data_IF_751755063756
#
_entry.id   IF_751755063756
#
_cell.length_a   1.000
_cell.length_b   1.000
_cell.length_c   1.000
_cell.angle_alpha   90.00
_cell.angle_beta   90.00
_cell.angle_gamma   90.00
#
_symmetry.space_group_name_H-M   'P 1'
#
loop_
_entity.id
_entity.type
_entity.pdbx_description
1 polymer ?
#
# COMPACT_ATOMS: atom_id res chain seq x y z
N UNK A 1 2.23 -17.10 -1.01
CA UNK A 1 2.97 -16.69 -2.19
C UNK A 1 3.43 -17.86 -2.99
N UNK A 2 4.48 -18.68 -2.81
CA UNK A 2 5.13 -19.60 -3.31
C UNK A 2 3.92 -20.80 -3.82
N UNK A 3 3.85 -21.47 -5.31
CA UNK A 3 3.10 -22.43 -5.52
C UNK A 3 1.90 -21.87 -5.56
N UNK A 4 1.06 -20.17 -5.78
CA UNK A 4 0.01 -20.07 -6.04
C UNK A 4 0.13 -19.10 -7.36
N UNK A 5 -0.65 -20.15 -8.66
CA UNK A 5 -0.53 -19.54 -9.70
C UNK A 5 -1.07 -18.44 -10.34
N UNK A 6 -1.93 -17.63 -9.59
CA UNK A 6 -2.52 -16.15 -9.41
C UNK A 6 -1.81 -15.23 -8.71
N UNK A 7 -0.67 -15.43 -8.52
CA UNK A 7 0.33 -14.69 -7.39
C UNK A 7 1.64 -14.25 -8.09
N UNK A 8 1.78 -13.03 -8.49
CA UNK A 8 2.72 -12.30 -8.48
C UNK A 8 3.83 -12.70 -7.10
N UNK A 9 5.62 -13.16 -7.49
CA UNK A 9 6.48 -13.38 -7.08
C UNK A 9 7.32 -12.58 -7.04
N UNK A 10 7.09 -11.53 -5.77
CA UNK A 10 7.69 -10.42 -5.06
C UNK A 10 9.04 -11.23 -4.29
N UNK A 11 9.83 -10.29 -4.30
CA UNK A 11 10.93 -10.72 -3.33
C UNK A 11 11.29 -9.93 -2.21
N UNK A 12 10.53 -9.65 -1.20
CA UNK A 12 9.51 -8.97 0.22
C UNK A 12 10.63 -9.25 0.99
N UNK A 13 10.84 -8.56 1.70
CA UNK A 13 11.72 -8.46 2.97
C UNK A 13 10.98 -9.37 4.18
N UNK A 14 11.86 -9.60 4.45
CA UNK A 14 12.00 -10.44 5.97
C UNK A 14 12.71 -9.66 7.25
N UNK A 15 11.52 -8.92 7.52
CA UNK A 15 11.73 -7.96 8.87
C UNK A 15 11.31 -8.21 9.71
N UNK A 16 10.98 -8.86 10.88
CA UNK A 16 10.36 -9.53 11.72
C UNK A 16 10.24 -8.82 12.88
N UNK A 17 11.13 -7.88 13.45
CA UNK A 17 10.79 -6.24 14.30
C UNK A 17 10.17 -5.20 13.53
N UNK A 18 10.20 -4.83 12.06
CA UNK A 18 9.49 -3.89 11.68
C UNK A 18 7.71 -4.40 11.54
N UNK A 19 7.52 -5.80 10.97
CA UNK A 19 6.35 -6.88 11.24
C UNK A 19 5.84 -6.44 12.36
N UNK A 20 6.37 -6.44 13.47
CA UNK A 20 6.29 -6.39 15.14
C UNK A 20 5.69 -5.08 15.62
N UNK A 21 6.44 -4.24 15.48
CA UNK A 21 6.32 -2.62 14.91
C UNK A 21 4.47 -1.96 14.08
N UNK A 22 4.31 -2.56 13.48
CA UNK A 22 3.61 -2.66 12.61
C UNK A 22 1.92 -3.44 13.08
N UNK A 23 2.09 -4.23 13.79
CA UNK A 23 1.52 -5.63 13.92
C UNK A 23 1.05 -4.84 15.20
N UNK A 24 1.71 -4.34 16.17
CA UNK A 24 1.38 -3.86 17.62
C UNK A 24 0.88 -2.07 17.53
N UNK A 25 0.90 -1.49 16.85
CA UNK A 25 0.95 0.29 16.06
C UNK A 25 1.93 0.70 16.88
N UNK A 26 3.04 0.88 16.48
CA UNK A 26 3.85 1.45 16.76
C UNK A 26 5.23 1.73 15.96
N UNK A 27 4.73 2.30 14.89
CA UNK A 27 5.15 2.36 13.73
C UNK A 27 5.95 3.47 13.62
N UNK A 28 5.32 4.22 15.08
CA UNK A 28 5.81 6.08 14.81
C UNK A 28 4.75 7.46 14.03
N UNK A 29 3.84 6.25 12.96
CA UNK A 29 3.11 7.10 12.42
C UNK A 29 1.22 7.04 12.81
N UNK A 30 1.04 7.88 13.33
CA UNK A 30 0.09 7.97 14.46
C UNK A 30 -1.46 7.58 13.66
N UNK A 31 -1.90 8.24 12.24
CA UNK A 31 -3.04 7.12 11.35
C UNK A 31 -2.87 5.56 11.52
N UNK A 32 -1.56 4.70 10.68
CA UNK A 32 -1.04 3.62 11.03
C UNK A 32 -1.77 3.15 12.53
N UNK A 33 -0.96 3.76 13.32
CA UNK A 33 -0.96 3.22 15.15
C UNK A 33 -2.63 3.38 15.39
N UNK A 34 -2.86 3.89 15.33
CA UNK A 34 -4.05 4.13 15.50
C UNK A 34 -5.58 3.31 14.75
N UNK A 35 -5.04 3.30 13.75
CA UNK A 35 -5.60 2.02 12.80
C UNK A 35 -5.09 0.62 13.92
N UNK A 36 -4.59 -0.01 13.39
CA UNK A 36 -3.57 -1.24 14.21
C UNK A 36 -4.16 -1.10 15.60
N UNK A 37 -4.19 -0.13 16.73
CA UNK A 37 -4.61 -0.44 18.06
C UNK A 37 -6.45 -0.23 17.76
N UNK A 38 -7.39 0.36 16.81
CA UNK A 38 -8.91 0.17 16.73
C UNK A 38 -8.42 -1.60 15.81
N UNK A 39 -8.25 -2.18 15.57
CA UNK A 39 -8.35 -3.76 14.97
C UNK A 39 -7.91 -4.08 16.35
N UNK A 40 -7.03 -4.06 16.90
CA UNK A 40 -6.78 -5.09 18.33
C UNK A 40 -7.67 -4.69 19.15
N UNK A 41 -8.13 -3.82 19.31
CA UNK A 41 -9.32 -3.65 20.53
C UNK A 41 -11.01 -3.96 20.12
N UNK A 42 -11.19 -3.33 19.39
CA UNK A 42 -12.59 -3.95 18.86
C UNK A 42 -13.06 -5.21 17.62
N UNK A 43 -11.63 -5.40 16.87
CA UNK A 43 -11.59 -6.69 15.89
C UNK A 43 -12.15 -5.93 14.53
N UNK A 44 -12.85 -5.47 14.30
CA UNK A 44 -13.18 -4.46 12.76
C UNK A 44 -12.40 -2.68 12.94
N UNK A 45 -12.04 -2.62 11.25
CA UNK A 45 -11.80 -2.10 10.83
C UNK A 45 -11.75 -1.15 9.36
N UNK A 46 -12.71 -0.12 9.27
CA UNK A 46 -12.27 0.28 7.96
C UNK A 46 -12.12 -0.15 6.65
N UNK A 47 -12.76 -0.54 5.53
CA UNK A 47 -12.02 -0.56 4.53
C UNK A 47 -11.23 0.39 3.65
N UNK A 48 -10.97 1.60 3.89
CA UNK A 48 -10.00 2.37 3.31
C UNK A 48 -8.61 1.98 4.57
N UNK A 49 -9.51 1.86 5.64
CA UNK A 49 -8.09 1.62 6.80
C UNK A 49 -7.69 1.01 6.96
N UNK A 50 -8.19 -0.29 6.45
CA UNK A 50 -7.52 -1.81 5.54
C UNK A 50 -6.35 -1.47 4.53
N UNK A 51 -6.99 -0.61 3.62
CA UNK A 51 -5.83 0.31 2.48
C UNK A 51 -5.03 0.20 3.06
N UNK A 52 -5.21 1.25 3.93
CA UNK A 52 -3.66 2.26 3.97
C UNK A 52 -2.77 0.90 5.10
N UNK A 53 -3.45 0.45 6.09
CA UNK A 53 -2.24 -0.62 6.48
C UNK A 53 -1.57 -1.83 5.89
N UNK A 54 -2.52 -2.01 4.94
CA UNK A 54 -1.54 -2.90 4.10
C UNK A 54 -0.48 -2.04 2.98
N UNK A 55 -1.07 -1.17 2.68
CA UNK A 55 -0.03 -0.26 1.82
C UNK A 55 1.16 0.16 1.99
N UNK A 56 1.21 -0.05 3.98
CA UNK A 56 2.07 0.66 4.42
C UNK A 56 3.08 -0.56 4.63
N UNK A 57 2.54 -1.57 5.55
CA UNK A 57 3.42 -2.82 5.56
C UNK A 57 4.05 -3.25 3.94
N UNK A 58 3.38 -3.38 2.71
CA UNK A 58 3.82 -3.92 1.54
C UNK A 58 4.34 -3.05 0.74
N UNK A 59 3.75 -3.20 -0.55
CA UNK A 59 4.34 -2.01 -1.75
C UNK A 59 4.20 -0.56 -1.27
N UNK A 60 3.83 0.34 -0.04
CA UNK A 60 4.24 1.40 0.26
C UNK A 60 5.57 1.23 0.90
N UNK A 61 5.57 0.98 1.95
CA UNK A 61 6.74 1.26 3.13
C UNK A 61 7.75 0.28 3.74
N UNK A 62 6.86 -0.81 4.03
CA UNK A 62 8.18 -1.97 4.90
C UNK A 62 8.93 -3.00 4.05
N UNK A 63 7.85 -3.05 2.55
CA UNK A 63 8.17 -4.11 1.81
C UNK A 63 8.13 -5.74 2.28
N UNK A 64 7.43 -5.80 3.28
CA UNK A 64 6.90 -7.17 4.34
C UNK A 64 6.41 -7.91 3.38
N UNK A 65 6.28 -9.36 3.24
CA UNK A 65 4.82 -10.11 2.81
C UNK A 65 3.51 -9.99 2.98
N UNK A 66 2.79 -9.37 2.23
CA UNK A 66 1.34 -9.37 2.54
C UNK A 66 0.80 -11.16 3.21
N UNK A 67 1.59 -11.98 3.04
CA UNK A 67 1.27 -13.05 3.76
C UNK A 67 1.30 -12.95 5.63
N UNK A 68 2.07 -11.90 5.73
CA UNK A 68 2.08 -12.21 7.46
C UNK A 68 1.25 -10.78 7.63
N UNK A 69 0.91 -9.73 6.97
CA UNK A 69 -0.41 -9.05 7.22
C UNK A 69 -1.77 -9.43 7.40
N UNK A 70 -1.82 -10.86 6.51
CA UNK A 70 -2.84 -11.70 6.54
C UNK A 70 -2.76 -12.41 7.48
N UNK A 71 -1.54 -13.02 7.90
CA UNK A 71 -1.90 -13.83 9.46
C UNK A 71 -2.61 -12.83 10.51
N UNK A 72 -1.71 -11.84 10.42
CA UNK A 72 -2.31 -10.47 11.49
C UNK A 72 -4.14 -10.35 11.41
N UNK A 73 -4.40 -10.14 10.32
CA UNK A 73 -6.03 -9.89 10.15
C UNK A 73 -6.55 -11.14 10.46
N UNK A 74 -5.64 -11.88 10.19
CA UNK A 74 -6.60 -13.71 10.69
C UNK A 74 -6.99 -13.60 12.04
N UNK A 75 -5.65 -13.06 12.84
CA UNK A 75 -5.90 -13.23 14.26
C UNK A 75 -6.62 -12.12 14.78
N UNK A 76 -6.82 -11.00 14.29
CA UNK A 76 -7.56 -10.07 14.90
C UNK A 76 -9.06 -9.42 14.23
N UNK A 77 -9.06 -9.59 13.22
CA UNK A 77 -9.99 -9.33 12.28
C UNK A 77 -11.45 -10.26 12.55
N UNK A 78 -12.51 -9.62 12.98
CA UNK A 78 -13.59 -10.47 13.04
C UNK A 78 -14.21 -10.73 12.11
N UNK A 79 -14.50 -9.93 10.69
CA UNK A 79 -14.93 -10.45 9.58
C UNK A 79 -13.95 -10.82 8.50
N UNK A 80 -12.81 -11.37 8.97
CA UNK A 80 -11.89 -12.54 7.90
C UNK A 80 -12.26 -13.90 7.77
N UNK A 81 -12.81 -13.75 6.86
CA UNK A 81 -12.94 -14.86 6.08
C UNK A 81 -11.55 -15.58 5.28
N UNK A 82 -11.07 -16.68 5.24
CA UNK A 82 -10.20 -17.35 4.71
C UNK A 82 -10.14 -16.61 3.41
N UNK A 83 -10.87 -16.50 2.48
CA UNK A 83 -10.80 -16.16 0.94
C UNK A 83 -10.80 -14.92 0.66
N UNK A 84 -12.01 -14.00 1.31
CA UNK A 84 -11.66 -13.05 1.28
C UNK A 84 -10.40 -12.24 2.18
N UNK A 85 -9.70 -12.21 3.21
CA UNK A 85 -8.50 -12.08 3.62
C UNK A 85 -7.42 -11.97 2.55
N UNK A 86 -7.72 -13.74 2.18
CA UNK A 86 -6.35 -13.74 0.91
C UNK A 86 -6.29 -12.84 -0.29
N UNK A 87 -7.68 -12.41 -0.70
CA UNK A 87 -7.65 -11.72 -1.42
C UNK A 87 -7.75 -10.74 -1.46
N UNK A 88 -8.09 -9.86 -0.30
CA UNK A 88 -7.79 -8.76 -0.34
C UNK A 88 -6.22 -8.40 -0.47
N UNK A 89 -5.74 -9.46 0.66
CA UNK A 89 -4.08 -8.90 0.68
C UNK A 89 -3.23 -8.79 -0.58
N UNK A 90 -3.61 -10.07 -1.11
CA UNK A 90 -2.98 -10.18 -2.58
C UNK A 90 -3.68 -8.43 -3.53
N UNK A 91 -4.66 -7.97 -3.41
CA UNK A 91 -5.19 -7.14 -3.94
C UNK A 91 -4.09 -5.90 -3.78
N UNK A 92 -4.30 -5.80 -2.71
CA UNK A 92 -3.84 -4.58 -1.97
C UNK A 92 -2.34 -4.40 -2.12
N UNK A 93 -1.55 -5.42 -2.16
CA UNK A 93 0.01 -5.23 -2.16
C UNK A 93 0.54 -5.37 -3.36
N UNK A 94 -0.46 -5.37 -4.85
CA UNK A 94 -0.68 -5.95 -6.25
C UNK A 94 0.37 -6.77 -6.34
N UNK A 95 0.18 -8.14 -5.52
CA UNK A 95 -0.16 -9.18 -6.03
C UNK A 95 -0.46 -10.24 -7.07
N UNK A 96 -2.25 -9.67 -6.82
CA UNK A 96 -2.84 -10.15 -7.85
C UNK A 96 -3.98 -9.02 -8.20
N UNK A 97 -4.66 -9.67 -9.04
CA UNK A 97 -6.17 -8.76 -9.44
C UNK A 97 -5.84 -7.05 -9.60
N UNK A 98 -5.14 -6.22 -8.93
CA UNK A 98 -4.54 -5.21 -8.84
C UNK A 98 -3.03 -4.83 -9.74
N UNK A 99 -2.70 -4.28 -11.04
CA UNK A 99 -1.26 -4.22 -11.02
C UNK A 99 -1.62 -2.14 -10.86
N UNK A 100 -1.76 -1.50 -10.25
CA UNK A 100 -1.60 0.07 -10.42
C UNK A 100 -1.02 0.02 -9.46
N UNK A 101 0.15 0.18 -8.70
CA UNK A 101 1.16 -0.16 -7.91
C UNK A 101 1.25 1.51 -7.77
N UNK A 102 1.60 2.44 -8.92
CA UNK A 102 1.88 3.83 -8.48
C UNK A 102 1.13 4.56 -7.84
N UNK A 103 -0.03 4.49 -7.15
CA UNK A 103 -0.86 5.00 -6.26
C UNK A 103 -0.73 4.34 -4.87
N UNK A 104 0.20 4.48 -4.21
CA UNK A 104 0.62 4.50 -2.27
C UNK A 104 -0.34 5.34 -1.68
N UNK A 105 -0.94 4.76 -0.50
CA UNK A 105 -1.11 5.51 0.75
C UNK A 105 -0.40 6.37 1.34
N UNK A 106 -0.40 7.68 1.42
CA UNK A 106 0.61 8.66 2.34
C UNK A 106 0.14 8.03 3.68
N UNK A 107 1.06 7.87 4.39
CA UNK A 107 0.21 7.21 6.05
C UNK A 107 0.02 8.88 7.37
N UNK A 108 0.50 9.96 6.19
CA UNK A 108 0.37 11.13 7.18
C UNK A 108 -1.20 11.57 5.94
N UNK A 109 -0.59 11.87 5.08
CA UNK A 109 -1.88 12.83 3.89
C UNK A 109 -3.25 12.13 4.00
N UNK A 110 -3.20 10.93 3.89
CA UNK A 110 -4.16 10.32 3.76
C UNK A 110 -5.41 10.32 5.26
N UNK A 111 -4.58 10.26 6.32
CA UNK A 111 -5.10 10.55 7.71
C UNK A 111 -5.80 12.23 8.06
N UNK A 112 -4.62 12.64 7.80
CA UNK A 112 -5.33 14.50 7.66
C UNK A 112 -6.52 15.01 6.59
N UNK A 113 -6.74 14.01 5.35
CA UNK A 113 -7.98 14.33 4.88
C UNK A 113 -8.97 13.71 4.89
N UNK A 114 -8.62 12.26 5.73
CA UNK A 114 -9.68 11.46 6.65
C UNK A 114 -10.29 12.39 8.16
N UNK A 115 -9.54 12.70 8.65
CA UNK A 115 -10.01 13.66 9.44
C UNK A 115 -8.53 14.56 10.40
N UNK A 116 -9.26 15.80 9.33
CA UNK A 116 -8.19 17.04 9.77
C UNK A 116 -8.09 17.09 11.38
N UNK A 117 -9.02 17.22 12.15
CA UNK A 117 -8.79 17.42 13.39
C UNK A 117 -8.05 16.54 14.09
N UNK A 118 -8.19 14.68 13.53
CA UNK A 118 -7.35 14.50 14.32
C UNK A 118 -7.85 13.30 15.55
N UNK A 119 -9.62 13.24 15.85
CA UNK A 119 -10.04 13.16 16.81
C UNK A 119 -10.09 11.08 16.56
N UNK A 120 -9.57 10.75 15.49
CA UNK A 120 -9.25 9.55 15.73
C UNK A 120 -8.23 9.08 15.84
N UNK A 121 -7.25 9.53 15.77
CA UNK A 121 -5.49 9.56 16.68
C UNK A 121 -5.55 9.64 18.08
N UNK A 122 -6.57 10.72 18.36
CA UNK A 122 -6.70 10.26 19.98
C UNK A 122 -7.59 9.20 20.63
N UNK A 123 -7.71 8.33 19.87
CA UNK A 123 -8.05 7.04 20.11
C UNK A 123 -6.69 6.61 20.91
N UNK A 124 -5.47 6.86 20.28
CA UNK A 124 -4.44 6.75 21.01
C UNK A 124 -4.26 7.77 21.89
N UNK A 125 -4.29 7.01 23.42
CA UNK A 125 -4.12 8.03 24.49
C UNK A 125 -2.90 8.84 24.86
N UNK A 126 -2.08 8.59 24.45
CA UNK A 126 -0.73 9.35 24.88
C UNK A 126 -0.43 10.29 23.38
N UNK A 127 -1.34 10.57 22.61
CA UNK A 127 -1.93 11.73 21.72
C UNK A 127 -2.88 12.58 22.12
N UNK A 128 -3.67 12.17 22.88
CA UNK A 128 -4.75 12.89 23.46
C UNK A 128 -5.22 14.49 22.98
N UNK A 129 -3.92 14.67 23.77
CA UNK A 129 -3.21 16.47 23.81
C UNK A 129 -2.37 16.72 22.66
N UNK A 130 -2.09 16.25 22.18
CA UNK A 130 -1.19 16.64 20.98
C UNK A 130 -2.05 17.92 20.15
N UNK A 131 -1.64 19.08 19.82
CA UNK A 131 -2.52 19.81 18.86
C UNK A 131 -2.48 19.07 17.34
N UNK A 132 -3.53 20.05 16.57
CA UNK A 132 -4.20 19.40 15.96
C UNK A 132 -2.98 19.52 14.61
N UNK A 133 -2.13 20.92 15.07
CA UNK A 133 -1.27 21.19 13.88
C UNK A 133 -0.10 19.79 12.96
N UNK A 134 0.15 19.03 14.51
CA UNK A 134 1.09 17.96 14.80
C UNK A 134 0.15 16.83 14.93
N UNK A 135 -0.94 16.44 15.34
CA UNK A 135 -1.52 15.39 15.18
C UNK A 135 -1.17 14.11 14.43
N UNK A 136 -0.96 13.96 13.11
CA UNK A 136 -0.56 13.67 11.95
C UNK A 136 0.74 13.38 12.37
N UNK A 137 1.70 14.20 12.22
CA UNK A 137 3.24 14.29 12.81
C UNK A 137 3.88 14.88 13.53
N UNK A 138 3.60 14.30 14.77
CA UNK A 138 4.05 14.60 16.14
C UNK A 138 5.37 14.52 16.43
N UNK A 139 6.27 14.20 15.38
CA UNK A 139 7.79 14.46 15.55
C UNK A 139 8.32 15.88 14.87
N UNK A 140 7.21 16.30 14.45
CA UNK A 140 7.87 17.36 14.19
C UNK A 140 7.07 18.90 14.67
N UNK A 141 6.61 18.43 16.04
CA UNK A 141 6.43 19.27 17.09
C UNK A 141 7.45 19.57 18.21
N UNK A 142 7.78 21.06 18.44
CA UNK A 142 8.73 21.51 19.01
C UNK A 142 8.93 20.67 20.61
N UNK A 143 9.81 20.53 20.89
CA UNK A 143 10.44 20.18 22.46
C UNK A 143 9.29 20.77 23.63
N UNK A 144 8.79 22.42 23.55
CA UNK A 144 7.61 22.48 24.08
C UNK A 144 6.52 22.11 24.37
N UNK A 145 6.34 22.33 22.77
CA UNK A 145 5.03 21.45 22.68
C UNK A 145 4.70 19.86 23.05
N UNK A 146 5.80 18.99 22.94
CA UNK A 146 5.86 17.61 23.25
C UNK A 146 6.22 17.85 24.87
N UNK A 147 6.58 18.70 25.97
CA UNK A 147 6.93 18.78 27.01
C UNK A 147 5.17 19.53 27.57
N UNK A 148 4.64 20.35 27.24
CA UNK A 148 3.57 20.97 27.76
C UNK A 148 1.92 19.71 27.37
N UNK A 149 2.22 19.25 26.36
CA UNK A 149 1.17 17.86 25.65
C UNK A 149 1.74 16.56 27.09
N UNK A 150 2.75 16.50 27.33
CA UNK A 150 2.91 15.30 28.49
C UNK A 150 3.20 13.71 27.17
N UNK A 151 3.87 14.13 26.36
CA UNK A 151 4.06 13.25 25.11
C UNK A 151 5.48 13.29 24.47
N UNK A 152 6.56 12.63 24.55
CA UNK A 152 7.39 13.33 24.33
C UNK A 152 8.09 11.93 23.10
N UNK A 153 8.39 12.54 22.14
CA UNK A 153 8.15 11.64 21.33
C UNK A 153 9.67 11.00 21.09
N UNK A 154 9.72 9.56 20.49
CA UNK A 154 10.96 8.71 20.88
C UNK A 154 11.06 7.97 22.05
N UNK A 155 10.08 8.82 23.03
CA UNK A 155 10.10 7.89 24.50
C UNK A 155 8.63 7.37 24.88
N UNK A 156 7.57 8.17 25.26
CA UNK A 156 6.25 7.94 24.89
C UNK A 156 5.49 7.97 24.09
N UNK A 157 5.93 8.42 22.83
CA UNK A 157 5.53 7.50 21.49
C UNK A 157 6.41 7.54 20.42
N UNK A 158 6.85 6.38 19.91
CA UNK A 158 7.59 6.14 18.90
C UNK A 158 8.11 6.99 17.67
N UNK A 159 9.33 7.39 17.58
CA UNK A 159 9.49 8.24 16.16
C UNK A 159 9.58 6.97 14.80
N UNK A 160 8.93 8.02 13.84
CA UNK A 160 8.84 7.07 12.60
C UNK A 160 9.94 6.20 12.29
N UNK A 161 9.38 4.93 12.04
CA UNK A 161 10.20 3.98 11.90
C UNK A 161 11.14 3.90 10.41
N UNK A 162 10.18 4.74 9.58
CA UNK A 162 10.79 4.79 8.40
C UNK A 162 10.74 6.19 7.73
N UNK A 163 11.79 7.10 6.63
CA UNK A 163 11.04 8.02 6.12
C UNK A 163 10.68 7.55 4.76
N UNK A 164 9.31 8.01 4.89
CA UNK A 164 8.10 7.46 3.83
C UNK A 164 8.00 8.03 2.61
N UNK A 165 8.79 9.21 2.57
CA UNK A 165 9.53 9.85 1.06
C UNK A 165 10.37 9.03 0.19
N UNK A 166 11.07 8.45 1.09
CA UNK A 166 12.39 7.89 0.80
C UNK A 166 11.74 6.24 0.79
N UNK A 167 11.32 6.01 1.73
CA UNK A 167 10.75 4.28 1.39
C UNK A 167 9.97 3.78 0.70
N UNK A 168 8.60 4.95 -0.04
CA UNK A 168 7.94 4.73 -1.10
C UNK A 168 8.58 4.74 -1.98
N UNK A 169 9.47 6.12 -2.48
CA UNK A 169 10.29 6.05 -3.74
C UNK A 169 11.14 4.74 -4.00
N UNK A 170 11.72 4.60 -3.05
CA UNK A 170 12.63 2.54 -3.43
C UNK A 170 11.61 1.44 -3.90
N UNK A 171 10.34 1.44 -3.39
CA UNK A 171 9.73 0.47 -2.54
C UNK A 171 9.17 0.37 -4.69
N UNK A 172 8.59 1.68 -4.93
CA UNK A 172 8.15 2.26 -6.51
C UNK A 172 9.26 1.26 -7.48
N UNK A 173 10.16 1.67 -7.46
CA UNK A 173 10.75 1.01 -7.97
C UNK A 173 11.31 -0.55 -7.99
N UNK A 174 11.66 -1.03 -6.81
CA UNK A 174 11.21 -2.44 -6.88
C UNK A 174 10.48 -3.18 -7.15
N UNK A 175 8.91 -2.06 -7.41
CA UNK A 175 7.98 -3.01 -7.96
C UNK A 175 7.58 -2.88 -9.25
N UNK A 176 8.57 -1.54 -9.69
CA UNK A 176 8.16 -1.61 -11.54
C UNK A 176 9.74 -2.42 -11.69
N UNK A 177 10.44 -2.86 -11.36
CA UNK A 177 11.78 -3.68 -11.61
C UNK A 177 11.01 -5.23 -11.76
N UNK A 178 10.06 -5.63 -10.84
CA UNK A 178 9.19 -7.26 -10.54
C UNK A 178 8.39 -7.48 -11.82
N UNK A 179 7.67 -6.04 -12.57
CA UNK A 179 6.59 -5.98 -13.08
C UNK A 179 7.18 -5.87 -14.60
N UNK A 180 8.61 -5.15 -15.16
CA UNK A 180 9.20 -5.05 -15.80
C UNK A 180 9.80 -6.53 -16.54
N UNK A 181 10.20 -7.28 -15.47
CA UNK A 181 10.82 -8.88 -15.46
C UNK A 181 9.72 -9.32 -16.06
N UNK A 182 8.32 -9.08 -15.36
CA UNK A 182 6.94 -10.44 -15.40
C UNK A 182 6.97 -9.82 -17.07
N UNK A 183 7.20 -8.43 -17.77
CA UNK A 183 6.46 -8.47 -19.10
C UNK A 183 7.53 -8.73 -20.00
N UNK A 184 8.91 -8.99 -19.69
CA UNK A 184 10.34 -9.69 -20.72
C UNK A 184 9.91 -10.88 -20.83
N UNK A 185 9.28 -11.77 -19.57
CA UNK A 185 8.91 -13.35 -19.02
C UNK A 185 7.55 -13.35 -20.04
N UNK A 186 6.79 -12.61 -20.35
CA UNK A 186 5.64 -13.16 -21.16
C UNK A 186 6.36 -12.72 -22.46
N UNK A 187 6.81 -11.72 -22.89
CA UNK A 187 7.56 -11.94 -23.97
C UNK A 187 8.45 -12.98 -24.92
N UNK A 188 9.08 -13.47 -23.83
CA UNK A 188 9.98 -14.70 -24.04
C UNK A 188 9.28 -16.26 -24.62
N UNK A 189 7.78 -15.56 -23.31
CA UNK A 189 7.02 -17.07 -23.28
C UNK A 189 6.50 -17.01 -25.07
N UNK A 190 5.67 -15.85 -25.62
CA UNK A 190 5.56 -15.97 -26.56
C UNK A 190 6.15 -15.92 -27.62
N UNK A 191 7.70 -15.75 -27.40
CA UNK A 191 8.32 -16.06 -28.97
C UNK A 191 8.85 -17.47 -29.03
N UNK A 192 9.16 -17.87 -27.39
CA UNK A 192 9.40 -19.48 -27.86
C UNK A 192 8.02 -20.69 -28.37
N UNK A 193 7.02 -20.27 -27.96
CA UNK A 193 5.52 -20.64 -28.35
C UNK A 193 5.76 -20.45 -29.81
N UNK A 194 6.18 -20.20 -30.88
CA UNK A 194 5.48 -19.55 -32.00
C UNK A 194 6.46 -19.62 -33.18
N UNK A 195 6.74 -20.80 -33.67
CA UNK A 195 7.10 -21.72 -35.07
C UNK A 195 5.47 -21.45 -35.97
N UNK A 196 4.33 -21.37 -35.42
CA UNK A 196 3.15 -21.57 -35.85
C UNK A 196 2.17 -20.62 -35.85
N UNK A 197 1.55 -19.10 -34.97
CA UNK A 197 0.71 -18.15 -34.94
C UNK A 197 1.33 -16.98 -35.40
N UNK A 198 2.40 -16.62 -35.94
CA UNK A 198 3.03 -15.36 -36.84
C UNK A 198 1.79 -14.74 -38.16
N UNK A 199 1.28 -15.36 -38.10
CA UNK A 199 -0.20 -15.03 -39.02
C UNK A 199 -1.00 -14.39 -38.36
N UNK A 200 -1.74 -14.27 -36.87
CA UNK A 200 -2.83 -13.84 -36.63
C UNK A 200 -2.67 -12.65 -35.69
N UNK A 201 -1.22 -12.44 -35.11
CA UNK A 201 -0.59 -11.11 -34.63
C UNK A 201 -1.15 -9.76 -35.51
N UNK A 202 -0.24 -10.41 -37.14
CA UNK A 202 0.03 -9.47 -38.31
C UNK A 202 -1.36 -8.61 -38.20
N UNK A 203 -2.89 -9.45 -38.68
CA UNK A 203 -4.02 -9.47 -39.25
C UNK A 203 -4.94 -8.38 -37.67
N UNK A 204 -4.53 -7.97 -36.43
CA UNK A 204 -5.02 -7.67 -35.39
C UNK A 204 -4.75 -6.13 -35.31
N UNK A 205 -3.22 -6.23 -35.98
CA UNK A 205 -2.81 -4.59 -36.13
C UNK A 205 -3.25 -4.28 -37.06
N UNK A 206 -3.46 -4.62 -38.32
CA UNK A 206 -4.13 -4.02 -39.72
C UNK A 206 -5.51 -3.43 -39.04
N UNK A 207 -6.13 -3.88 -38.25
CA UNK A 207 -7.33 -3.41 -37.98
C UNK A 207 -7.71 -2.32 -37.22
N UNK A 208 -6.60 -2.01 -36.16
CA UNK A 208 -6.75 -1.05 -35.23
C UNK A 208 -5.96 0.36 -36.25
N UNK A 209 -5.09 0.05 -37.17
CA UNK A 209 -4.70 1.45 -37.56
C UNK A 209 -6.00 1.80 -38.77
N UNK A 210 -6.50 1.02 -39.28
CA UNK A 210 -7.98 1.57 -39.88
C UNK A 210 -9.50 2.34 -39.39
N UNK A 211 -8.79 1.66 -37.79
CA UNK A 211 -10.63 2.58 -37.32
C UNK A 211 -9.82 4.22 -36.62
N UNK A 212 -8.17 4.44 -36.48
CA UNK A 212 -7.67 5.20 -36.08
C UNK A 212 -7.54 6.60 -37.54
N UNK A 213 -7.97 6.57 -38.71
CA UNK A 213 -7.73 7.04 -39.67
C UNK A 213 -9.26 7.72 -40.14
N UNK A 214 -10.21 7.25 -39.50
CA UNK A 214 -11.20 7.85 -40.24
C UNK A 214 -11.97 8.72 -39.44
N UNK A 215 -11.50 8.99 -38.44
CA UNK A 215 -11.77 10.00 -37.48
C UNK A 215 -11.08 11.72 -37.11
N UNK A 216 -9.89 11.81 -38.61
CA UNK A 216 -9.47 12.80 -38.93
C UNK A 216 -10.24 13.47 -40.00
N UNK A 217 -11.13 13.80 -40.27
CA UNK A 217 -11.12 14.61 -41.93
C UNK A 217 -12.72 14.82 -41.94
N UNK A 218 -12.63 16.77 -41.87
CA UNK A 218 -13.79 17.57 -42.27
C UNK A 218 -14.85 17.60 -41.45
N UNK A 219 -14.42 18.83 -40.39
CA UNK A 219 -15.41 19.77 -40.53
C UNK A 219 -15.34 20.97 -41.34
N UNK A 220 -15.98 21.56 -42.30
CA UNK A 220 -15.91 22.78 -42.76
C UNK A 220 -16.53 24.07 -42.20
N UNK A 221 -15.78 25.45 -41.90
CA UNK A 221 -16.35 26.11 -41.67
C UNK A 221 -17.26 27.13 -42.51
N UNK A 222 -18.23 27.29 -41.60
CA UNK A 222 -19.28 28.41 -42.11
C UNK A 222 -19.50 29.15 -41.02
#
# INVERSE_FOLDING_TARGET
>A
MVGNPICVQIPWDKNAEALAKWANGQTGFPWIDAIMTQLRQEGWIHHLARHAVACFLTRGDLFISWEEGMKVFEELLLDADWSVNAGMWMWLSCSSFFQQFFHCYCPVKFGRKADPNGDYIRYLPVLKNMPVEYIHEPWLAPENVQRATKCVIGKDYPLPMVNHATASRINLQRMKQVYQQLANYKLVEDSKGNENYKDCYQQRRRSTNILQNSTAGNHPAS
#
